data_IF_082798238783
#
_entry.id   IF_082798238783
#
_cell.length_a   1.000
_cell.length_b   1.000
_cell.length_c   1.000
_cell.angle_alpha   90.00
_cell.angle_beta   90.00
_cell.angle_gamma   90.00
#
_symmetry.space_group_name_H-M   'P 1'
#
loop_
_entity.id
_entity.type
_entity.pdbx_description
1 polymer ?
#
# COMPACT_ATOMS: atom_id res chain seq x y z
N UNK A 1 11.57 -15.31 36.13
CA UNK A 1 11.13 -14.15 36.21
C UNK A 1 10.48 -13.60 35.15
N UNK A 2 9.03 -13.53 35.26
CA UNK A 2 8.25 -13.19 34.20
C UNK A 2 8.51 -11.63 33.92
N UNK A 3 9.18 -11.52 32.64
CA UNK A 3 9.00 -9.92 32.44
C UNK A 3 7.82 -9.38 31.97
N UNK A 4 7.55 -8.27 32.17
CA UNK A 4 5.81 -7.46 32.67
C UNK A 4 5.17 -7.64 30.76
N UNK A 5 4.38 -8.50 30.31
CA UNK A 5 3.56 -8.36 29.37
C UNK A 5 3.33 -6.82 29.15
N UNK A 6 3.97 -6.03 27.93
CA UNK A 6 3.55 -4.66 27.38
C UNK A 6 2.42 -4.27 27.54
N UNK A 7 1.39 -3.53 27.98
CA UNK A 7 0.41 -3.48 27.91
C UNK A 7 -0.04 -3.51 26.57
N UNK A 8 -0.66 -3.75 25.95
CA UNK A 8 -1.53 -4.58 24.74
C UNK A 8 -2.58 -2.97 24.45
N UNK A 9 -1.64 -2.37 23.41
CA UNK A 9 -2.54 -1.33 22.79
C UNK A 9 -3.83 -1.90 22.35
N UNK A 10 -4.98 -1.03 22.89
CA UNK A 10 -6.25 -1.31 22.30
C UNK A 10 -5.95 -1.88 20.82
N UNK A 11 -6.43 -3.23 20.79
CA UNK A 11 -7.26 -3.72 19.35
C UNK A 11 -8.27 -2.96 19.23
N UNK A 12 -8.10 -2.37 17.62
CA UNK A 12 -8.92 -1.44 17.15
C UNK A 12 -10.41 -2.66 17.07
N UNK A 13 -11.63 -2.26 16.68
CA UNK A 13 -12.74 -2.94 16.81
C UNK A 13 -12.78 -3.83 15.41
N UNK A 14 -13.08 -4.63 14.78
CA UNK A 14 -13.12 -5.57 14.16
C UNK A 14 -13.90 -4.50 12.87
N UNK A 15 -14.99 -4.11 12.83
CA UNK A 15 -16.00 -2.96 12.75
C UNK A 15 -14.86 -2.01 11.20
N UNK A 16 -13.67 -1.51 12.79
CA UNK A 16 -12.97 -0.71 12.40
C UNK A 16 -11.54 -1.12 11.13
N UNK A 17 -11.12 -2.39 11.74
CA UNK A 17 -10.62 -2.83 10.72
C UNK A 17 -11.09 -3.98 9.21
N UNK A 18 -11.87 -4.18 9.36
CA UNK A 18 -12.98 -4.00 7.76
C UNK A 18 -13.26 -2.78 6.92
N UNK A 19 -13.54 -1.76 7.49
CA UNK A 19 -14.08 -0.63 7.11
C UNK A 19 -11.98 0.13 6.19
N UNK A 20 -10.88 -0.36 7.36
CA UNK A 20 -9.24 -0.42 6.91
C UNK A 20 -9.19 -1.10 5.78
N UNK A 21 -9.13 -1.59 5.82
CA UNK A 21 -9.19 -2.87 4.67
C UNK A 21 -9.56 -3.10 3.44
N UNK A 22 -10.82 -2.43 3.09
CA UNK A 22 -11.66 -2.06 2.04
C UNK A 22 -10.96 -0.83 1.60
N UNK A 23 -10.62 -0.06 2.44
CA UNK A 23 -10.02 1.61 2.06
C UNK A 23 -8.12 1.12 1.46
N UNK A 24 -7.98 0.43 2.25
CA UNK A 24 -6.67 0.16 1.65
C UNK A 24 -6.84 -0.61 0.09
N UNK A 25 -7.60 -1.24 -0.14
CA UNK A 25 -8.18 -2.16 -1.39
C UNK A 25 -8.23 -1.46 -2.26
N UNK A 26 -9.07 0.30 -2.21
CA UNK A 26 -9.67 1.04 -2.95
C UNK A 26 -8.63 1.35 -3.12
N UNK A 27 -7.59 2.44 -2.57
CA UNK A 27 -6.26 2.68 -2.87
C UNK A 27 -5.35 1.83 -3.58
N UNK A 28 -4.72 0.63 -3.34
CA UNK A 28 -4.43 -0.10 -4.09
C UNK A 28 -5.06 -0.24 -5.58
N UNK A 29 -6.16 -0.19 -6.19
CA UNK A 29 -6.76 -0.54 -7.19
C UNK A 29 -6.47 0.93 -7.86
N UNK A 30 -6.96 2.08 -7.15
CA UNK A 30 -6.25 3.40 -7.86
C UNK A 30 -4.27 3.73 -8.03
N UNK A 31 -3.89 3.19 -7.36
CA UNK A 31 -2.24 2.83 -7.52
C UNK A 31 -2.34 2.48 -8.42
N UNK A 32 -2.66 0.79 -8.35
CA UNK A 32 -2.02 0.04 -9.63
C UNK A 32 -3.07 0.23 -11.28
N UNK A 33 -4.41 1.09 -11.10
CA UNK A 33 -4.50 1.76 -12.63
C UNK A 33 -3.52 3.14 -13.15
N UNK A 34 -2.85 3.51 -11.93
CA UNK A 34 -1.65 4.71 -12.05
C UNK A 34 -0.41 4.33 -12.55
N UNK A 35 -0.35 2.94 -12.20
CA UNK A 35 1.33 2.32 -12.75
C UNK A 35 1.08 1.87 -13.82
N UNK A 36 0.15 1.25 -14.27
CA UNK A 36 -0.36 0.82 -15.39
C UNK A 36 -0.19 1.99 -16.70
N UNK A 37 -1.10 3.25 -16.23
CA UNK A 37 -0.99 3.82 -17.34
C UNK A 37 0.50 5.04 -17.62
N UNK A 38 1.19 4.81 -16.20
CA UNK A 38 2.90 5.26 -16.51
C UNK A 38 3.54 3.77 -17.09
N UNK A 39 2.96 2.64 -16.67
CA UNK A 39 4.16 1.38 -18.17
C UNK A 39 3.30 1.80 -19.31
N UNK A 40 2.43 1.65 -19.59
CA UNK A 40 1.84 2.16 -20.96
C UNK A 40 2.37 3.53 -21.57
N UNK A 41 2.79 4.64 -21.10
CA UNK A 41 3.34 6.12 -20.82
C UNK A 41 4.82 5.51 -21.31
N UNK A 42 5.52 5.10 -20.71
CA UNK A 42 6.68 4.14 -21.39
C UNK A 42 6.87 3.40 -22.39
N UNK A 43 5.93 3.04 -23.43
CA UNK A 43 6.32 2.29 -24.43
C UNK A 43 6.49 3.46 -25.64
N UNK A 44 7.76 3.04 -25.95
CA UNK A 44 8.28 4.08 -27.36
C UNK A 44 8.36 5.18 -26.83
N UNK A 45 9.13 5.53 -25.60
CA UNK A 45 9.31 6.85 -25.13
C UNK A 45 11.22 7.05 -25.58
N UNK A 46 11.20 7.87 -26.77
CA UNK A 46 12.35 8.19 -26.89
C UNK A 46 13.51 9.17 -26.68
N UNK A 47 12.55 10.37 -25.58
CA UNK A 47 13.17 11.53 -25.34
C UNK A 47 13.50 10.96 -23.50
N UNK A 48 14.66 11.07 -23.43
CA UNK A 48 15.67 10.10 -22.15
C UNK A 48 15.60 11.15 -21.04
N UNK A 49 14.97 12.62 -21.29
CA UNK A 49 14.14 13.59 -19.81
C UNK A 49 13.01 12.80 -19.94
N UNK A 50 11.97 12.79 -20.74
CA UNK A 50 10.87 12.38 -20.43
C UNK A 50 10.23 10.47 -20.08
N UNK A 51 11.47 9.94 -20.19
CA UNK A 51 11.85 7.94 -19.53
C UNK A 51 11.96 8.42 -18.06
N UNK A 52 12.98 9.41 -17.97
CA UNK A 52 13.71 9.58 -16.71
C UNK A 52 12.47 10.15 -15.56
N UNK A 53 11.52 10.92 -16.24
CA UNK A 53 10.74 11.72 -15.14
C UNK A 53 9.56 10.55 -14.91
N UNK A 54 9.29 10.11 -15.92
CA UNK A 54 7.97 9.11 -15.81
C UNK A 54 8.80 7.70 -15.35
N UNK A 55 9.79 7.10 -15.08
CA UNK A 55 10.15 6.10 -14.37
C UNK A 55 10.45 6.49 -13.36
N UNK A 56 10.99 7.95 -12.60
CA UNK A 56 10.74 8.32 -11.65
C UNK A 56 9.52 8.41 -10.62
N UNK A 57 8.17 8.68 -11.65
CA UNK A 57 7.01 8.30 -10.77
C UNK A 57 6.49 7.38 -11.20
N UNK A 58 7.01 6.19 -11.40
CA UNK A 58 6.38 4.76 -11.58
C UNK A 58 7.24 4.11 -9.98
N UNK A 59 8.59 4.60 -9.95
CA UNK A 59 9.17 4.13 -8.83
C UNK A 59 8.36 5.05 -7.65
N UNK A 60 8.09 6.19 -7.23
CA UNK A 60 7.20 6.94 -6.14
C UNK A 60 5.90 5.31 -6.18
N UNK A 61 5.21 5.53 -7.39
CA UNK A 61 4.14 4.47 -7.08
C UNK A 61 3.98 3.15 -6.58
N UNK A 62 5.25 2.60 -7.12
CA UNK A 62 5.96 1.18 -6.78
C UNK A 62 6.07 1.37 -5.21
N UNK A 63 6.78 2.49 -4.70
CA UNK A 63 7.06 2.42 -3.53
C UNK A 63 5.60 2.24 -2.56
N UNK A 64 4.21 3.15 -3.38
CA UNK A 64 3.08 3.65 -2.40
C UNK A 64 2.47 2.53 -2.33
N UNK A 65 2.77 1.33 -3.45
CA UNK A 65 1.59 -0.09 -3.56
C UNK A 65 2.33 -0.62 -2.30
N UNK A 66 3.30 -1.06 -2.47
CA UNK A 66 4.17 -1.76 -1.14
C UNK A 66 4.07 -0.98 0.33
N UNK A 67 4.14 0.05 0.55
CA UNK A 67 3.44 0.49 1.78
C UNK A 67 1.79 0.17 2.01
N UNK A 68 1.13 0.35 0.85
CA UNK A 68 -0.05 -0.26 1.06
C UNK A 68 -0.65 -1.18 1.43
N UNK A 69 0.53 -2.00 0.64
CA UNK A 69 0.10 -3.34 1.28
C UNK A 69 0.70 -4.13 2.21
N UNK A 70 1.49 -3.50 2.98
CA UNK A 70 2.25 -3.29 4.26
C UNK A 70 0.67 -3.10 5.14
N UNK A 71 0.14 -1.92 5.06
CA UNK A 71 -0.86 -1.54 5.50
C UNK A 71 -2.42 -2.31 5.45
N UNK A 72 -2.60 -3.07 4.54
CA UNK A 72 -3.65 -4.34 4.42
C UNK A 72 -3.30 -5.52 5.33
N UNK A 73 -1.99 -5.68 5.12
CA UNK A 73 -1.38 -7.26 5.95
C UNK A 73 -1.18 -6.99 6.97
N UNK A 74 -1.63 -5.75 7.52
CA UNK A 74 -1.38 -5.40 9.39
C UNK A 74 -2.27 -5.15 9.65
N UNK A 75 -3.46 -4.87 8.93
CA UNK A 75 -5.07 -4.57 9.25
C UNK A 75 -5.52 -5.89 9.45
N UNK A 76 -5.14 -7.14 8.09
CA UNK A 76 -5.98 -8.45 8.07
C UNK A 76 -5.54 -9.34 9.29
N UNK A 77 -3.88 -9.04 9.61
CA UNK A 77 -3.21 -9.71 10.64
C UNK A 77 -4.30 -9.30 12.35
N UNK A 78 -4.45 -8.21 12.36
CA UNK A 78 -4.71 -7.51 13.12
C UNK A 78 -6.58 -8.36 13.47
N UNK A 79 -7.14 -8.49 12.33
CA UNK A 79 -8.26 -8.75 12.47
C UNK A 79 -8.66 -10.36 12.98
N UNK A 80 -7.59 -11.39 11.92
CA UNK A 80 -7.67 -12.64 12.19
C UNK A 80 -6.99 -12.58 13.71
N UNK A 81 -6.54 -12.21 14.64
CA UNK A 81 -5.74 -12.12 15.96
C UNK A 81 -7.23 -11.79 16.87
N UNK A 82 -8.57 -11.06 16.13
CA UNK A 82 -9.80 -10.45 17.49
C UNK A 82 -10.73 -11.66 17.41
#
# INVERSE_FOLDING_TARGET
RRAAAAAAAPTRSPSTLRRLLKDVEKELAALRRKQARLTEALIGVVDHEALARTGAELAEIDAAVAAAEERWLGAATELDDT
#
